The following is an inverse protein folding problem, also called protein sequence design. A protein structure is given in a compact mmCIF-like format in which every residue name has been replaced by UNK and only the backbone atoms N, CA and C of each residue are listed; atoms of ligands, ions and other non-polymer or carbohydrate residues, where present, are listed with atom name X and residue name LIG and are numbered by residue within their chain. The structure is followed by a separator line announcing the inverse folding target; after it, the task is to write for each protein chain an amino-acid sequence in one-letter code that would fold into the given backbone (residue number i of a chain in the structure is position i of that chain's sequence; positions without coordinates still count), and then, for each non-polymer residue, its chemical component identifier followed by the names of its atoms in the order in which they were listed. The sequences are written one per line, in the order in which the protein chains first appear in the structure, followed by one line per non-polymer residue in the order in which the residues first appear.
data_IF_295579797226
#
_entry.id   IF_295579797226
#
_cell.length_a   1.000
_cell.length_b   1.000
_cell.length_c   1.000
_cell.angle_alpha   90.00
_cell.angle_beta   90.00
_cell.angle_gamma   90.00
#
_symmetry.space_group_name_H-M   'P 1'
#
loop_
_entity.id
_entity.type
_entity.pdbx_description
1 polymer ?
#
# COMPACT_ATOMS: atom_id res chain seq x y z
N UNK A 1 -0.46 -5.87 -11.08
CA UNK A 1 -1.81 -5.37 -11.01
C UNK A 1 -2.90 -6.70 -11.41
N UNK A 2 -2.78 -6.80 -12.96
CA UNK A 2 -3.40 -8.03 -13.52
C UNK A 2 -3.71 -9.49 -12.53
N UNK A 3 -2.86 -10.02 -12.08
CA UNK A 3 -2.29 -11.08 -11.28
C UNK A 3 -3.56 -11.22 -9.92
N UNK A 4 -3.51 -9.50 -9.23
CA UNK A 4 -4.27 -9.37 -8.12
C UNK A 4 -5.75 -9.57 -8.34
N UNK A 5 -6.22 -8.37 -9.17
CA UNK A 5 -7.41 -7.15 -10.12
C UNK A 5 -7.78 -8.43 -11.25
N UNK A 6 -7.14 -9.08 -12.09
CA UNK A 6 -7.62 -9.76 -13.48
C UNK A 6 -7.82 -8.61 -14.40
N UNK A 7 -8.78 -8.44 -15.26
CA UNK A 7 -9.28 -7.61 -16.27
C UNK A 7 -10.06 -6.67 -15.84
N UNK A 8 -10.64 -6.50 -14.71
CA UNK A 8 -11.28 -5.47 -13.78
C UNK A 8 -10.22 -4.42 -13.43
N UNK A 9 -8.99 -4.03 -13.44
CA UNK A 9 -7.68 -3.74 -13.40
C UNK A 9 -8.35 -2.11 -14.30
N UNK A 10 -8.44 -2.54 -15.54
CA UNK A 10 -8.62 -1.97 -17.29
C UNK A 10 -9.72 -1.36 -17.34
N UNK A 11 -10.89 -1.51 -16.80
CA UNK A 11 -11.90 -0.97 -16.95
C UNK A 11 -12.06 0.33 -16.69
N UNK A 12 -11.04 0.83 -15.43
CA UNK A 12 -11.51 2.58 -15.23
C UNK A 12 -9.96 2.97 -15.25
N UNK A 13 -9.70 3.40 -16.99
CA UNK A 13 -8.27 4.25 -16.96
C UNK A 13 -8.24 5.41 -16.50
N UNK A 14 -6.87 5.30 -16.09
CA UNK A 14 -6.56 6.79 -15.21
C UNK A 14 -7.04 6.86 -14.14
N UNK A 15 -8.04 6.66 -13.29
CA UNK A 15 -8.47 6.60 -11.88
C UNK A 15 -7.60 5.73 -11.57
N UNK A 16 -7.51 4.56 -11.65
CA UNK A 16 -6.15 3.76 -10.85
C UNK A 16 -4.86 4.27 -10.47
N UNK A 17 -4.42 5.53 -11.23
CA UNK A 17 -3.46 6.19 -10.60
C UNK A 17 -3.45 6.72 -9.29
N UNK A 18 -4.46 7.25 -9.14
CA UNK A 18 -4.77 8.01 -8.04
C UNK A 18 -5.75 7.35 -6.53
N UNK A 19 -5.94 6.40 -6.74
CA UNK A 19 -6.79 5.11 -5.53
C UNK A 19 -8.34 5.68 -5.81
N UNK A 20 -8.81 6.20 -6.36
CA UNK A 20 -10.02 6.41 -6.48
C UNK A 20 -11.21 5.50 -6.46
N UNK A 21 -10.91 4.43 -7.82
CA UNK A 21 -11.74 3.08 -7.91
C UNK A 21 -11.22 1.97 -6.73
N UNK A 22 -12.28 1.12 -6.52
CA UNK A 22 -11.86 -0.08 -6.15
C UNK A 22 -12.69 -0.77 -6.65
N UNK A 23 -11.68 -2.28 -6.83
CA UNK A 23 -11.52 -2.94 -7.46
C UNK A 23 -11.85 -4.56 -6.91
N UNK A 24 -12.98 -5.50 -7.37
CA UNK A 24 -12.70 -6.75 -6.56
C UNK A 24 -11.60 -7.29 -7.00
N UNK A 25 -11.75 -8.45 -6.21
CA UNK A 25 -9.83 -9.14 -6.14
C UNK A 25 -10.48 -10.45 -6.68
N UNK A 26 -9.57 -11.36 -7.31
CA UNK A 26 -10.12 -12.60 -8.45
C UNK A 26 -9.19 -13.41 -7.44
N UNK A 27 -10.16 -14.47 -7.13
CA UNK A 27 -9.39 -15.64 -6.59
C UNK A 27 -8.71 -16.65 -6.93
N UNK A 28 -8.07 -17.76 -6.55
CA UNK A 28 -7.70 -17.29 -4.99
C UNK A 28 -6.73 -16.43 -4.55
N UNK A 29 -7.05 -15.88 -3.34
CA UNK A 29 -6.50 -14.57 -2.77
C UNK A 29 -5.34 -15.02 -1.26
N UNK A 30 -3.94 -15.14 -1.40
CA UNK A 30 -3.45 -15.60 -0.40
C UNK A 30 -3.35 -14.65 0.86
N UNK A 31 -3.72 -15.26 1.96
CA UNK A 31 -2.93 -14.69 3.33
C UNK A 31 -2.06 -13.40 3.38
N UNK A 32 -1.83 -13.54 2.60
CA UNK A 32 0.03 -12.69 2.10
C UNK A 32 -0.96 -11.24 2.01
N UNK A 33 -2.16 -10.92 1.41
CA UNK A 33 -2.50 -9.89 0.97
C UNK A 33 -3.78 -9.36 2.03
N UNK A 34 -4.06 -10.20 2.73
CA UNK A 34 -5.25 -9.84 3.87
C UNK A 34 -5.62 -8.55 4.45
N UNK A 35 -4.00 -7.79 5.11
CA UNK A 35 -3.99 -5.98 5.24
C UNK A 35 -4.40 -5.13 4.16
N UNK A 36 -4.56 -5.57 3.17
CA UNK A 36 -5.66 -4.57 2.22
C UNK A 36 -6.45 -5.07 1.21
N UNK A 37 -7.27 -6.45 1.75
CA UNK A 37 -8.67 -6.77 1.88
C UNK A 37 -10.00 -6.25 2.46
N UNK A 38 -10.61 -5.74 1.68
CA UNK A 38 -11.80 -5.67 2.77
C UNK A 38 -13.10 -6.06 1.87
N UNK A 39 -13.91 -6.65 2.68
CA UNK A 39 -15.03 -7.40 2.34
C UNK A 39 -15.91 -6.15 1.84
N UNK A 40 -16.50 -6.66 0.38
CA UNK A 40 -17.56 -5.99 -0.16
C UNK A 40 -18.86 -5.80 0.84
N UNK A 41 -19.64 -7.33 1.08
CA UNK A 41 -20.60 -6.71 2.26
C UNK A 41 -20.12 -8.00 3.18
N UNK A 42 -21.11 -8.11 4.53
CA UNK A 42 -20.75 -9.10 5.36
C UNK A 42 -21.19 -10.63 5.30
N UNK A 43 -21.87 -10.84 4.05
CA UNK A 43 -22.43 -11.94 3.39
C UNK A 43 -21.48 -12.18 1.99
N UNK A 44 -20.82 -11.84 1.24
CA UNK A 44 -19.91 -11.71 0.38
C UNK A 44 -18.75 -12.39 0.74
N UNK A 45 -18.26 -13.70 0.09
CA UNK A 45 -16.94 -13.75 -0.26
C UNK A 45 -16.22 -13.17 -1.26
N UNK A 46 -16.97 -11.59 -1.42
CA UNK A 46 -15.49 -11.17 -2.64
C UNK A 46 -15.17 -9.93 -1.63
N UNK A 47 -13.92 -9.89 -1.95
CA UNK A 47 -12.80 -8.80 -1.59
C UNK A 47 -12.93 -7.76 -2.13
N UNK A 48 -12.77 -6.66 -1.52
CA UNK A 48 -12.22 -5.58 -3.01
C UNK A 48 -10.87 -4.94 -2.39
N UNK A 49 -10.30 -3.65 -3.18
CA UNK A 49 -8.97 -3.00 -2.77
C UNK A 49 -9.28 -2.14 -3.47
N UNK A 50 -8.48 -0.76 -3.21
CA UNK A 50 -8.37 0.45 -3.82
C UNK A 50 -6.57 0.64 -4.22
N UNK A 51 -6.32 -0.23 -5.51
CA UNK A 51 -5.27 -0.29 -5.97
C UNK A 51 -4.51 1.56 -6.60
N UNK A 52 -3.31 1.27 -6.36
CA UNK A 52 -2.24 2.56 -7.24
C UNK A 52 -1.20 1.65 -8.33
N UNK A 53 -2.04 1.56 -9.57
CA UNK A 53 -0.75 1.30 -10.41
C UNK A 53 0.15 2.07 -11.15
N UNK A 54 1.41 1.86 -10.53
CA UNK A 54 2.45 2.62 -10.35
C UNK A 54 3.04 2.32 -12.06
N UNK A 55 3.33 3.86 -12.88
CA UNK A 55 3.57 3.91 -13.79
C UNK A 55 5.07 3.73 -14.02
N UNK A 56 5.51 3.13 -15.53
CA UNK A 56 7.15 2.90 -15.74
C UNK A 56 7.48 3.77 -15.46
N UNK A 57 7.00 5.20 -16.03
CA UNK A 57 8.08 6.46 -15.45
C UNK A 57 8.34 6.84 -14.18
N UNK A 58 7.57 6.14 -13.33
CA UNK A 58 7.91 6.13 -11.68
C UNK A 58 9.18 5.39 -11.11
N UNK A 59 10.53 5.82 -11.54
CA UNK A 59 11.29 4.66 -11.90
C UNK A 59 11.73 3.88 -10.32
N UNK A 60 11.62 5.29 -9.33
CA UNK A 60 12.30 5.00 -7.75
C UNK A 60 11.15 3.82 -7.44
N UNK A 61 9.95 4.21 -7.39
CA UNK A 61 9.07 3.20 -6.88
C UNK A 61 8.87 1.90 -7.66
N UNK A 62 9.22 2.16 -8.76
CA UNK A 62 9.45 0.52 -9.05
C UNK A 62 10.38 -0.20 -8.97
N UNK A 63 11.70 0.83 -8.79
CA UNK A 63 12.52 0.10 -8.28
C UNK A 63 12.54 -1.14 -6.54
N UNK A 64 11.54 0.35 -5.78
CA UNK A 64 11.84 -0.41 -4.63
C UNK A 64 10.50 -1.67 -4.67
N UNK A 65 9.43 -1.77 -5.39
CA UNK A 65 8.55 -2.60 -5.86
C UNK A 65 9.54 -3.83 -6.21
N UNK A 66 10.34 -4.00 -7.14
CA UNK A 66 10.79 -4.86 -7.84
C UNK A 66 11.92 -5.82 -6.58
N UNK A 67 12.66 -4.78 -5.75
CA UNK A 67 13.32 -5.17 -4.54
C UNK A 67 12.36 -5.79 -3.50
N UNK A 68 11.39 -5.46 -2.96
CA UNK A 68 10.46 -6.19 -2.10
C UNK A 68 9.97 -7.62 -2.71
N UNK A 69 9.31 -7.34 -4.30
CA UNK A 69 9.17 -8.82 -4.85
C UNK A 69 10.53 -9.76 -4.44
N UNK A 70 11.39 -9.76 -5.17
CA UNK A 70 13.13 -10.19 -4.74
C UNK A 70 12.82 -10.59 -3.39
N UNK A 71 12.62 -10.19 -2.40
CA UNK A 71 13.09 -10.12 -1.30
C UNK A 71 11.51 -11.22 -0.62
N UNK A 72 10.97 -10.54 -0.61
CA UNK A 72 9.55 -10.93 0.15
C UNK A 72 8.30 -11.87 -0.83
N UNK A 73 8.53 -11.78 -1.89
CA UNK A 73 7.97 -12.51 -3.10
C UNK A 73 6.40 -11.78 -3.02
N UNK A 74 6.46 -10.27 -2.58
CA UNK A 74 5.51 -9.41 -2.22
C UNK A 74 5.31 -8.76 -3.31
N UNK A 75 3.63 -9.27 -4.41
CA UNK A 75 3.66 -8.23 -5.46
C UNK A 75 3.38 -6.45 -5.59
N UNK A 76 3.25 -5.71 -4.04
CA UNK A 76 2.73 -5.18 -3.80
C UNK A 76 3.06 -4.05 -2.11
N UNK A 77 2.73 -2.42 -2.33
CA UNK A 77 2.95 -2.24 -0.73
C UNK A 77 2.24 -1.80 -0.29
N UNK A 78 1.76 -1.15 0.76
CA UNK A 78 0.53 -0.95 1.24
C UNK A 78 0.72 0.93 1.37
N UNK A 79 -0.23 1.61 0.81
CA UNK A 79 -0.08 2.84 1.07
C UNK A 79 -1.25 3.26 2.19
N UNK A 80 -0.50 3.68 2.86
CA UNK A 80 -1.45 4.69 4.09
C UNK A 80 -0.84 6.11 4.69
N UNK A 81 -2.00 6.37 5.49
CA UNK A 81 -1.57 8.16 5.56
C UNK A 81 -0.34 8.17 6.35
N UNK A 82 0.53 9.29 6.13
CA UNK A 82 1.93 9.43 7.63
C UNK A 82 1.11 10.27 8.50
N UNK A 83 1.36 8.99 9.47
CA UNK A 83 0.66 9.73 10.70
C UNK A 83 0.70 8.30 12.30
N UNK A 84 1.02 8.92 13.34
CA UNK A 84 1.21 8.04 13.96
C UNK A 84 -0.62 7.52 14.55
N UNK A 85 -1.08 6.58 14.72
CA UNK A 85 -2.80 6.21 14.56
C UNK A 85 -2.95 7.77 16.40
N UNK A 86 -4.93 7.73 15.56
CA UNK A 86 -4.99 8.69 16.32
C UNK A 86 -4.96 10.16 16.39
N UNK A 87 -3.35 10.37 16.04
CA UNK A 87 -3.06 11.78 15.53
C UNK A 87 -3.56 12.12 13.74
N UNK A 88 -3.05 14.09 14.17
CA UNK A 88 -3.38 14.36 12.46
C UNK A 88 -2.05 14.15 11.70
N UNK A 89 -2.48 13.83 9.98
CA UNK A 89 -1.47 13.46 9.78
C UNK A 89 -0.66 14.51 9.52
N UNK A 90 0.66 14.04 9.24
CA UNK A 90 2.20 14.97 9.27
C UNK A 90 1.65 15.96 8.20
N UNK A 91 2.09 17.30 9.15
CA UNK A 91 2.23 18.80 7.77
C UNK A 91 3.57 19.42 8.14
N UNK A 92 4.68 19.16 9.07
CA UNK A 92 5.91 19.88 8.48
C UNK A 92 7.02 18.93 9.23
N UNK A 93 7.97 19.83 8.69
CA UNK A 93 9.56 18.62 8.99
C UNK A 93 9.71 18.11 10.64
N UNK A 94 8.94 18.75 11.44
CA UNK A 94 8.93 18.61 12.79
C UNK A 94 7.74 17.40 13.36
N UNK A 95 6.96 17.51 12.48
CA UNK A 95 5.50 16.55 13.02
C UNK A 95 6.37 14.95 12.37
N UNK A 96 7.18 15.38 10.85
CA UNK A 96 7.89 14.02 10.18
C UNK A 96 8.53 13.22 11.49
N UNK A 97 9.55 14.17 11.90
CA UNK A 97 10.50 13.66 12.63
C UNK A 97 10.09 13.12 14.29
N UNK A 98 8.88 13.62 14.50
CA UNK A 98 8.46 13.29 15.85
C UNK A 98 7.71 12.11 15.57
N UNK A 99 6.91 11.64 14.22
CA UNK A 99 6.24 10.60 13.84
C UNK A 99 7.42 9.53 13.82
N UNK A 100 8.59 10.06 13.23
CA UNK A 100 9.38 8.43 13.25
C UNK A 100 10.25 8.34 14.21
N UNK A 101 10.57 8.95 15.70
CA UNK A 101 11.18 8.83 16.95
C UNK A 101 9.95 8.27 17.51
N UNK A 102 8.63 8.71 17.45
CA UNK A 102 7.17 7.80 18.24
C UNK A 102 7.41 6.22 17.53
N UNK A 103 7.26 5.97 16.26
CA UNK A 103 7.40 4.62 15.90
C UNK A 103 8.34 4.07 15.82
N UNK A 104 9.96 4.59 16.16
CA UNK A 104 11.01 3.82 16.21
C UNK A 104 11.27 3.74 17.79
N UNK A 105 10.78 4.46 18.33
CA UNK A 105 10.56 4.25 20.26
C UNK A 105 9.17 2.93 20.13
N UNK A 106 8.79 2.44 19.75
CA UNK A 106 7.31 1.61 20.32
C UNK A 106 7.66 0.38 18.80
N UNK A 107 8.44 0.18 17.85
CA UNK A 107 8.72 -0.75 17.07
C UNK A 107 9.27 -2.13 17.72
N UNK A 108 8.46 -2.82 17.52
CA UNK A 108 9.01 -4.51 17.70
C UNK A 108 10.50 -4.94 17.20
N UNK A 109 11.03 -5.01 17.71
CA UNK A 109 12.35 -5.70 17.90
C UNK A 109 12.77 -6.21 16.19
N UNK A 110 13.44 -5.68 15.43
CA UNK A 110 13.70 -6.30 13.98
C UNK A 110 12.92 -5.37 13.12
N UNK A 111 11.40 -4.90 13.46
CA UNK A 111 11.09 -4.33 12.63
C UNK A 111 11.22 -2.46 12.84
N UNK A 112 12.33 -1.72 12.96
CA UNK A 112 12.49 -0.49 12.83
C UNK A 112 11.88 0.22 11.82
N UNK A 113 11.05 0.75 12.03
CA UNK A 113 10.72 2.45 10.68
C UNK A 113 11.76 2.88 10.07
N UNK A 114 11.56 2.68 8.62
CA UNK A 114 12.86 3.55 8.03
C UNK A 114 12.39 4.45 7.03
N UNK A 115 12.54 5.77 7.24
CA UNK A 115 12.77 7.06 6.75
C UNK A 115 13.33 7.20 5.55
N UNK A 116 12.98 7.73 4.35
CA UNK A 116 13.46 7.88 3.20
C UNK A 116 13.10 9.76 3.30
N UNK A 117 13.80 10.19 2.72
CA UNK A 117 13.48 11.77 1.99
C UNK A 117 14.55 11.56 1.04
N UNK A 118 13.28 12.04 0.31
CA UNK A 118 13.59 12.17 -1.15
C UNK A 118 13.55 14.02 -1.66
N UNK A 119 14.25 14.49 -1.93
CA UNK A 119 14.65 16.08 -2.34
C UNK A 119 14.49 16.16 -4.00
#
# INVERSE_FOLDING_TARGET
AEKLFGESIHRVVGSNHFMICTHDYEKPFSNQYAGVMHKKTLEDNIYTGRPQIVSEKEILINMILNKVEAICDAKCLVNTSFNVHGRPIVFDVKDILQNFEYQREHAVSGKEPLLFVIE
#
